data_IF_314127397857
#
_entry.id   IF_314127397857
#
_cell.length_a   1.000
_cell.length_b   1.000
_cell.length_c   1.000
_cell.angle_alpha   90.00
_cell.angle_beta   90.00
_cell.angle_gamma   90.00
#
_symmetry.space_group_name_H-M   'P 1'
#
loop_
_entity.id
_entity.type
_entity.pdbx_description
1 polymer ?
#
# COMPACT_ATOMS: atom_id res chain seq x y z
N UNK A 1 -8.31 22.17 -0.94
CA UNK A 1 -6.92 21.73 -0.23
C UNK A 1 -5.78 21.29 -1.42
N UNK A 2 -4.76 21.50 -0.72
CA UNK A 2 -3.58 22.13 -1.17
C UNK A 2 -2.69 20.45 -1.25
N UNK A 3 -1.50 20.30 -1.99
CA UNK A 3 -0.76 18.79 -1.84
C UNK A 3 -0.22 19.17 -0.68
N UNK A 4 0.32 20.42 0.20
CA UNK A 4 0.83 19.92 1.53
C UNK A 4 0.02 19.97 2.28
N UNK A 5 -1.21 20.15 2.23
CA UNK A 5 -2.58 20.06 2.93
C UNK A 5 -2.92 18.38 2.99
N UNK A 6 -2.52 17.89 2.07
CA UNK A 6 -2.59 16.37 2.01
C UNK A 6 -1.54 15.70 2.17
N UNK A 7 -0.38 16.06 2.30
CA UNK A 7 0.54 15.52 2.96
C UNK A 7 0.91 15.80 4.94
N UNK A 8 -0.11 16.83 4.90
CA UNK A 8 -0.06 16.65 6.58
C UNK A 8 -1.20 15.83 6.75
N UNK A 9 -1.99 15.32 6.68
CA UNK A 9 -3.28 14.51 6.93
C UNK A 9 -2.47 13.32 6.43
N UNK A 10 -1.42 12.78 5.58
CA UNK A 10 -1.26 11.59 5.57
C UNK A 10 -0.23 11.33 6.68
N UNK A 11 1.07 12.10 6.60
CA UNK A 11 1.61 12.17 7.38
C UNK A 11 1.37 11.91 8.95
N UNK A 12 0.61 12.90 9.76
CA UNK A 12 -0.17 12.29 11.31
C UNK A 12 -0.95 11.62 11.16
N UNK A 13 -1.53 11.07 10.29
CA UNK A 13 -2.26 9.54 10.15
C UNK A 13 -1.35 8.79 10.43
N UNK A 14 -0.14 8.38 9.44
CA UNK A 14 0.98 7.54 9.67
C UNK A 14 1.76 7.57 11.16
N UNK A 15 2.22 8.67 11.38
CA UNK A 15 2.62 9.08 13.00
C UNK A 15 2.01 9.13 14.41
N UNK A 16 0.49 8.96 14.19
CA UNK A 16 -0.70 8.80 15.31
C UNK A 16 -0.18 10.00 16.27
N UNK A 17 0.40 10.93 15.55
CA UNK A 17 1.15 11.65 16.84
C UNK A 17 1.13 13.28 16.03
N UNK A 18 0.63 14.57 16.46
CA UNK A 18 0.99 15.82 15.44
C UNK A 18 2.48 15.94 16.14
N UNK A 19 2.96 15.98 17.32
CA UNK A 19 4.38 16.31 17.30
C UNK A 19 5.29 15.21 16.63
N UNK A 20 5.12 14.10 16.37
CA UNK A 20 5.85 13.26 15.49
C UNK A 20 5.85 13.69 13.95
N UNK A 21 4.22 13.94 13.86
CA UNK A 21 4.49 14.58 12.45
C UNK A 21 4.91 16.02 12.32
N UNK A 22 4.56 16.65 12.96
CA UNK A 22 5.63 18.11 12.70
C UNK A 22 6.96 17.94 12.58
N UNK A 23 7.42 17.18 13.72
CA UNK A 23 8.97 16.91 13.48
C UNK A 23 9.62 16.31 11.93
N UNK A 24 8.94 15.53 11.67
CA UNK A 24 9.26 14.80 10.15
C UNK A 24 8.54 15.87 9.44
N UNK A 25 7.92 16.26 9.42
CA UNK A 25 7.46 17.23 8.15
C UNK A 25 8.51 18.84 8.22
N UNK A 26 9.43 18.52 9.52
CA UNK A 26 10.70 19.77 9.76
C UNK A 26 9.72 21.03 10.10
N UNK A 27 8.47 21.21 10.35
CA UNK A 27 7.38 21.93 10.74
C UNK A 27 7.39 22.58 12.59
N UNK A 28 7.03 23.24 12.95
CA UNK A 28 6.46 24.07 14.66
C UNK A 28 5.06 22.83 14.54
N UNK A 29 5.15 22.13 15.29
CA UNK A 29 3.69 21.32 16.06
C UNK A 29 2.80 22.48 16.44
N UNK A 30 2.50 23.71 16.88
CA UNK A 30 0.98 24.41 16.79
C UNK A 30 0.77 24.91 14.99
N UNK A 31 1.79 25.31 14.85
CA UNK A 31 1.25 25.32 12.57
C UNK A 31 0.62 24.23 12.17
N UNK A 32 1.24 22.96 12.48
CA UNK A 32 0.50 21.87 11.86
C UNK A 32 -1.31 21.58 12.14
N UNK A 33 -0.90 21.65 14.07
CA UNK A 33 -1.89 21.55 14.45
C UNK A 33 -3.32 22.34 14.06
N UNK A 34 -2.95 24.14 13.64
CA UNK A 34 -4.13 24.91 13.38
C UNK A 34 -4.45 24.86 11.71
N UNK A 35 -3.68 24.31 10.80
CA UNK A 35 -3.93 23.80 9.86
C UNK A 35 -4.82 22.77 9.83
N UNK A 36 -4.27 21.29 10.49
CA UNK A 36 -5.37 20.28 10.89
C UNK A 36 -6.57 20.99 11.06
N UNK A 37 -6.84 21.85 12.07
CA UNK A 37 -8.37 22.42 12.66
C UNK A 37 -8.81 23.26 11.05
N UNK A 38 -7.87 23.73 10.49
CA UNK A 38 -8.46 24.94 9.38
C UNK A 38 -9.10 23.62 8.62
N UNK A 39 -8.64 22.59 8.25
CA UNK A 39 -9.01 22.10 6.81
C UNK A 39 -10.22 20.92 7.54
N UNK A 40 -10.49 20.31 8.38
CA UNK A 40 -11.47 19.97 9.49
C UNK A 40 -12.49 21.31 8.98
N UNK A 41 -12.33 22.26 9.66
CA UNK A 41 -13.28 23.56 9.74
C UNK A 41 -14.04 23.24 7.60
N UNK A 42 -12.78 23.76 6.81
CA UNK A 42 -13.05 23.67 5.63
C UNK A 42 -13.84 22.19 4.87
N UNK A 43 -13.92 21.04 5.70
CA UNK A 43 -14.48 19.92 5.43
C UNK A 43 -15.43 19.79 6.26
N UNK A 44 -15.91 20.62 7.29
CA UNK A 44 -16.97 20.03 8.12
C UNK A 44 -17.03 18.86 8.92
N UNK A 45 -15.98 18.11 8.83
CA UNK A 45 -15.36 17.09 9.68
C UNK A 45 -14.43 16.84 10.33
N UNK A 46 -14.65 16.02 11.02
CA UNK A 46 -13.46 16.03 12.33
C UNK A 46 -12.52 14.51 11.15
N UNK A 47 -10.81 14.48 11.16
CA UNK A 47 -10.60 13.51 10.48
C UNK A 47 -10.28 12.73 11.56
N UNK A 48 -9.77 13.34 13.03
CA UNK A 48 -9.10 12.63 14.09
C UNK A 48 -9.41 12.01 14.95
N UNK A 49 -9.93 11.45 15.96
CA UNK A 49 -9.94 11.04 17.16
C UNK A 49 -8.70 11.36 18.11
N UNK A 50 -8.79 12.09 19.19
CA UNK A 50 -8.20 12.21 20.23
C UNK A 50 -8.37 10.59 21.02
N UNK A 51 -7.38 9.86 21.17
CA UNK A 51 -7.00 8.48 22.07
C UNK A 51 -6.01 8.74 22.74
N UNK A 52 -6.33 7.87 24.13
CA UNK A 52 -4.95 7.83 25.05
C UNK A 52 -3.78 6.92 24.73
N UNK A 53 -4.16 6.48 23.64
CA UNK A 53 -3.04 5.70 22.79
C UNK A 53 -2.28 6.35 21.60
N UNK A 54 -2.75 8.12 21.41
CA UNK A 54 -2.69 8.67 20.21
C UNK A 54 -3.60 9.43 19.21
N UNK A 55 -3.32 9.37 18.24
CA UNK A 55 -4.40 10.31 17.53
C UNK A 55 -5.13 8.69 16.52
N UNK A 56 -6.35 8.41 15.87
CA UNK A 56 -6.81 7.63 15.17
C UNK A 56 -7.72 8.41 14.13
N UNK A 57 -7.88 7.88 12.99
CA UNK A 57 -8.46 8.53 11.85
C UNK A 57 -9.89 8.10 11.90
N UNK A 58 -10.61 8.99 11.78
CA UNK A 58 -12.73 8.96 11.70
C UNK A 58 -12.76 8.37 10.26
N UNK A 59 -14.22 8.22 10.56
CA UNK A 59 -14.20 7.57 9.20
C UNK A 59 -14.32 9.01 7.91
N UNK A 60 -14.24 10.08 8.27
CA UNK A 60 -14.30 10.74 7.37
C UNK A 60 -12.24 11.02 7.30
N UNK A 61 -12.01 10.96 8.10
CA UNK A 61 -10.47 10.66 8.33
C UNK A 61 -9.88 9.32 7.48
N UNK A 62 -10.38 8.25 7.48
CA UNK A 62 -10.42 7.35 6.71
C UNK A 62 -10.02 7.40 4.88
N UNK A 63 -11.68 8.24 4.67
CA UNK A 63 -11.60 8.13 3.24
C UNK A 63 -10.76 9.83 2.66
N UNK A 64 -10.35 10.39 3.43
CA UNK A 64 -9.83 11.92 3.50
C UNK A 64 -7.97 11.59 3.12
N UNK A 65 -7.86 10.73 4.47
CA UNK A 65 -6.08 9.54 3.77
C UNK A 65 -6.17 8.98 2.78
N UNK A 66 -6.92 8.01 2.64
CA UNK A 66 -6.39 7.24 1.20
C UNK A 66 -6.96 7.94 -0.32
N UNK A 67 -7.70 9.05 0.30
CA UNK A 67 -7.99 10.12 -1.27
C UNK A 67 -6.08 10.83 -1.26
N UNK A 68 -6.17 11.13 0.07
CA UNK A 68 -4.38 12.28 0.03
C UNK A 68 -3.21 10.94 -0.63
N UNK A 69 -3.36 10.28 -0.07
CA UNK A 69 -2.88 8.90 -0.58
C UNK A 69 -2.43 8.84 -2.40
N UNK A 70 -3.92 8.38 -2.83
CA UNK A 70 -3.90 8.72 -4.10
C UNK A 70 -3.57 9.91 -5.01
N UNK A 71 -4.00 11.28 -4.31
CA UNK A 71 -3.42 12.93 -4.59
C UNK A 71 -2.03 12.52 -5.01
N UNK A 72 -0.97 12.24 -3.69
CA UNK A 72 0.53 12.42 -3.72
C UNK A 72 1.09 11.40 -4.42
N UNK A 73 0.34 10.07 -4.47
CA UNK A 73 1.10 9.10 -5.77
C UNK A 73 1.10 9.74 -7.28
N UNK A 74 0.00 9.93 -7.26
CA UNK A 74 -0.10 10.62 -8.67
C UNK A 74 0.94 12.33 -8.96
N UNK A 75 1.22 12.76 -7.87
CA UNK A 75 1.89 13.74 -8.00
C UNK A 75 3.26 13.21 -8.01
N UNK A 76 3.42 12.28 -7.70
CA UNK A 76 5.24 11.69 -7.55
C UNK A 76 5.23 10.91 -8.96
N UNK A 77 4.33 10.44 -9.35
CA UNK A 77 4.19 9.53 -10.76
C UNK A 77 4.69 10.73 -11.92
N UNK A 78 4.01 11.92 -11.37
CA UNK A 78 4.08 12.82 -12.76
C UNK A 78 5.67 13.48 -12.69
N UNK A 79 5.78 13.75 -11.39
CA UNK A 79 7.20 14.23 -11.13
C UNK A 79 8.30 12.98 -11.87
N UNK A 80 8.25 12.01 -11.63
CA UNK A 80 9.12 10.95 -12.13
C UNK A 80 9.29 11.16 -13.68
N UNK A 81 7.95 11.06 -13.86
CA UNK A 81 7.54 11.16 -15.82
C UNK A 81 8.42 12.12 -16.10
N UNK A 82 8.27 13.44 -15.79
CA UNK A 82 9.20 14.43 -16.01
C UNK A 82 10.73 14.64 -15.99
N UNK A 83 10.89 13.74 -14.93
CA UNK A 83 12.02 13.34 -14.82
C UNK A 83 13.00 12.54 -15.70
N UNK A 84 11.94 11.61 -16.09
CA UNK A 84 12.42 10.69 -17.11
C UNK A 84 12.46 10.95 -18.20
N UNK A 85 11.81 11.91 -18.62
CA UNK A 85 11.79 12.80 -20.39
C UNK A 85 13.13 13.64 -20.15
N UNK A 86 13.49 14.08 -18.72
CA UNK A 86 14.22 14.80 -18.98
C UNK A 86 15.86 14.10 -19.40
N UNK A 87 15.96 12.84 -18.18
CA UNK A 87 16.87 11.70 -18.39
C UNK A 87 17.20 10.30 -19.28
N UNK A 88 16.16 10.50 -20.06
CA UNK A 88 15.93 8.67 -20.69
C UNK A 88 16.39 7.87 -19.94
N UNK A 89 15.86 6.95 -19.12
CA UNK A 89 15.87 5.91 -18.98
C UNK A 89 15.62 5.31 -17.13
N UNK A 90 15.04 6.14 -16.47
CA UNK A 90 15.33 5.57 -15.27
C UNK A 90 13.97 5.46 -14.65
N UNK A 91 13.36 4.67 -13.80
CA UNK A 91 12.34 4.48 -13.53
C UNK A 91 12.28 3.66 -12.14
N UNK A 92 11.53 3.61 -10.91
CA UNK A 92 11.44 3.15 -9.76
C UNK A 92 10.01 2.17 -9.88
N UNK A 93 9.94 0.73 -9.34
CA UNK A 93 8.50 0.01 -9.27
C UNK A 93 8.62 -0.34 -8.22
N UNK A 94 7.73 -0.43 -7.26
CA UNK A 94 7.47 -0.62 -5.95
C UNK A 94 6.52 -1.74 -6.00
N UNK A 95 6.94 -3.40 -5.88
CA UNK A 95 5.84 -4.27 -5.52
C UNK A 95 5.57 -4.99 -4.78
N UNK A 96 4.41 -5.70 -4.11
CA UNK A 96 4.50 -6.19 -3.13
C UNK A 96 4.10 -7.80 -3.30
N UNK A 97 4.75 -8.52 -2.55
CA UNK A 97 4.45 -10.15 -2.78
C UNK A 97 4.24 -10.92 -1.45
N UNK A 98 3.60 -12.03 -1.76
CA UNK A 98 3.46 -12.93 -0.19
C UNK A 98 5.08 -13.57 -0.53
N UNK A 99 5.44 -14.48 0.74
CA UNK A 99 6.75 -14.86 0.72
C UNK A 99 6.38 -16.35 0.04
N UNK A 100 5.36 -17.02 -0.14
CA UNK A 100 5.73 -18.17 -1.41
C UNK A 100 5.71 -17.64 -2.51
N UNK A 101 5.17 -16.58 -2.63
CA UNK A 101 4.85 -16.26 -4.32
C UNK A 101 6.13 -15.67 -4.39
N UNK A 102 6.74 -14.95 -3.72
CA UNK A 102 8.09 -14.24 -4.03
C UNK A 102 9.34 -15.06 -3.77
N UNK A 103 9.40 -16.29 -3.25
CA UNK A 103 9.96 -17.43 -3.05
C UNK A 103 10.09 -18.35 -4.51
N UNK A 104 9.07 -18.49 -5.21
CA UNK A 104 8.67 -19.16 -6.23
C UNK A 104 8.55 -18.48 -7.58
N UNK A 105 7.96 -17.41 -7.67
CA UNK A 105 7.90 -16.51 -8.95
C UNK A 105 9.10 -15.82 -9.30
N UNK A 106 9.48 -14.87 -8.49
CA UNK A 106 10.69 -13.97 -8.35
C UNK A 106 12.08 -14.40 -9.15
N UNK A 107 12.40 -15.60 -8.20
CA UNK A 107 13.76 -15.96 -9.05
C UNK A 107 13.74 -16.30 -10.67
N UNK A 108 12.54 -16.75 -11.73
CA UNK A 108 12.26 -16.82 -12.51
C UNK A 108 11.91 -15.62 -13.36
N UNK A 109 11.65 -15.03 -13.20
CA UNK A 109 11.11 -13.45 -13.87
C UNK A 109 12.10 -12.39 -13.56
N UNK A 110 12.79 -12.10 -12.37
CA UNK A 110 13.86 -11.12 -12.38
C UNK A 110 15.32 -11.42 -12.92
N UNK A 111 15.74 -12.45 -13.49
CA UNK A 111 17.17 -12.05 -14.21
C UNK A 111 16.55 -11.78 -16.13
N UNK A 112 15.47 -11.79 -16.39
CA UNK A 112 14.87 -11.32 -17.61
C UNK A 112 14.16 -10.00 -17.55
N UNK A 113 13.86 -9.53 -16.64
CA UNK A 113 13.02 -8.27 -16.22
C UNK A 113 14.57 -7.43 -16.17
N UNK A 114 15.29 -7.84 -15.27
CA UNK A 114 16.98 -7.18 -15.37
C UNK A 114 17.60 -6.50 -16.59
N UNK A 115 17.59 -7.77 -17.63
CA UNK A 115 17.97 -8.00 -18.63
C UNK A 115 17.73 -6.79 -19.51
N UNK A 116 15.85 -6.86 -19.88
CA UNK A 116 15.29 -6.39 -20.78
C UNK A 116 14.86 -4.41 -20.14
N UNK A 117 15.41 -4.34 -18.70
CA UNK A 117 14.89 -3.43 -18.11
C UNK A 117 16.26 -2.42 -16.99
N UNK A 118 17.48 -2.54 -17.23
CA UNK A 118 18.40 -2.87 -16.39
C UNK A 118 18.61 -0.97 -15.69
N UNK A 119 17.90 -0.18 -16.29
CA UNK A 119 17.59 0.98 -15.44
C UNK A 119 16.24 1.35 -14.74
N UNK A 120 15.38 0.34 -15.25
CA UNK A 120 14.55 -0.08 -13.96
C UNK A 120 14.48 -0.52 -12.05
N UNK A 121 14.45 0.46 -11.39
CA UNK A 121 14.50 0.31 -9.78
C UNK A 121 13.62 -0.83 -9.63
N UNK A 122 13.81 -1.94 -9.28
CA UNK A 122 12.73 -2.61 -8.41
C UNK A 122 13.02 -2.90 -6.84
N UNK A 123 11.53 -2.80 -6.10
CA UNK A 123 11.25 -2.35 -4.62
C UNK A 123 10.76 -3.76 -4.47
N UNK A 124 11.01 -4.23 -3.92
CA UNK A 124 10.13 -5.49 -3.42
C UNK A 124 9.89 -5.70 -1.81
N UNK A 125 8.73 -5.66 -1.52
CA UNK A 125 7.80 -6.11 -0.18
C UNK A 125 7.47 -6.79 -0.11
N UNK A 126 7.47 -7.95 1.35
CA UNK A 126 7.55 -9.03 1.61
C UNK A 126 5.69 -8.74 2.88
N UNK A 127 4.91 -9.08 2.98
CA UNK A 127 4.49 -9.05 2.97
C UNK A 127 2.71 -9.52 3.19
N UNK A 128 1.41 -9.66 3.84
CA UNK A 128 0.29 -10.80 4.40
C UNK A 128 -0.34 -9.67 2.73
N UNK A 129 -1.53 -10.65 2.47
CA UNK A 129 -2.44 -10.25 1.37
C UNK A 129 -3.36 -8.77 1.82
N UNK A 130 -3.77 -8.65 2.86
CA UNK A 130 -4.88 -7.82 3.14
C UNK A 130 -4.07 -6.61 3.21
N UNK A 131 -2.31 -6.51 3.84
CA UNK A 131 -1.89 -5.72 3.80
C UNK A 131 -1.37 -4.94 2.60
N UNK A 132 -1.28 -6.04 1.74
CA UNK A 132 -0.61 -5.47 0.10
C UNK A 132 -1.54 -4.73 -0.55
N UNK A 133 -2.91 -5.62 -0.42
CA UNK A 133 -4.45 -4.97 -0.98
C UNK A 133 -4.38 -3.11 -0.27
N UNK A 134 -4.16 -3.00 1.14
CA UNK A 134 -3.98 -1.82 1.70
C UNK A 134 -3.10 -0.90 1.36
N UNK A 135 -1.62 -1.51 1.25
CA UNK A 135 -0.56 -0.47 -0.06
C UNK A 135 -0.88 -0.07 -1.23
N UNK A 136 -1.50 -0.92 -1.80
CA UNK A 136 -1.97 -0.70 -3.05
C UNK A 136 -2.80 0.61 -3.30
N UNK A 137 -3.77 0.39 -2.58
CA UNK A 137 -4.89 0.83 -2.58
C UNK A 137 -3.99 2.82 -2.27
N UNK A 138 -3.31 2.41 -1.02
CA UNK A 138 -3.06 3.93 -0.71
C UNK A 138 -1.80 4.12 -1.51
N UNK A 139 -1.40 4.03 -2.68
CA UNK A 139 -0.46 3.99 -3.38
C UNK A 139 0.78 4.03 -3.17
N UNK A 140 0.94 3.36 -1.78
CA UNK A 140 2.41 2.79 -1.18
C UNK A 140 3.36 1.73 -2.04
N UNK A 141 2.39 0.97 -3.51
CA UNK A 141 3.17 -0.05 -3.94
C UNK A 141 2.49 0.26 -4.90
N UNK A 142 3.06 0.25 -6.49
CA UNK A 142 2.30 -0.25 -7.26
C UNK A 142 1.88 -0.75 -8.22
N UNK A 143 1.97 -1.99 -7.53
CA UNK A 143 1.34 -3.43 -7.76
C UNK A 143 1.48 -4.49 -6.36
N UNK A 144 0.77 -5.89 -6.58
CA UNK A 144 1.49 -6.97 -5.58
C UNK A 144 0.98 -8.20 -6.13
N UNK A 145 1.88 -8.98 -6.64
CA UNK A 145 1.41 -10.62 -6.13
C UNK A 145 0.64 -11.10 -5.05
N UNK A 146 -0.77 -11.56 -5.03
CA UNK A 146 -1.09 -12.21 -3.91
C UNK A 146 -2.04 -13.41 -4.05
N UNK A 147 -2.20 -13.98 -3.39
CA UNK A 147 -3.41 -15.04 -3.53
C UNK A 147 -4.52 -14.34 -3.37
N UNK A 148 -5.26 -14.50 -4.23
CA UNK A 148 -6.99 -13.56 -3.94
C UNK A 148 -7.51 -14.53 -3.88
N UNK A 149 -8.80 -14.59 -2.72
CA UNK A 149 -9.63 -15.13 -2.61
C UNK A 149 -10.87 -14.83 -3.67
N UNK A 150 -11.50 -15.91 -4.27
CA UNK A 150 -12.26 -15.86 -5.00
C UNK A 150 -13.73 -15.23 -4.66
N UNK A 151 -14.32 -15.69 -3.71
CA UNK A 151 -14.80 -14.64 -2.67
C UNK A 151 -15.36 -13.62 -2.03
N UNK A 152 -14.25 -12.60 -2.36
CA UNK A 152 -14.51 -11.21 -2.24
C UNK A 152 -13.59 -10.60 -2.24
N UNK A 153 -12.75 -10.28 -3.64
CA UNK A 153 -11.97 -8.95 -3.73
C UNK A 153 -12.25 -7.89 -3.73
N UNK A 154 -11.67 -6.55 -3.20
CA UNK A 154 -11.86 -5.76 -2.73
C UNK A 154 -12.11 -4.94 -3.83
N UNK A 155 -13.69 -4.01 -4.10
CA UNK A 155 -14.12 -3.25 -5.17
C UNK A 155 -13.82 -2.28 -5.82
N UNK A 156 -12.66 -2.09 -4.91
CA UNK A 156 -11.36 -0.46 -5.05
C UNK A 156 -9.95 -0.76 -5.85
N UNK A 157 -10.13 -2.40 -5.47
CA UNK A 157 -8.85 -2.88 -6.59
C UNK A 157 -9.00 -3.36 -8.18
N UNK A 158 -8.17 -3.22 -9.03
CA UNK A 158 -8.65 -4.39 -9.89
C UNK A 158 -7.54 -5.45 -10.11
N UNK A 159 -7.87 -6.68 -10.29
CA UNK A 159 -7.41 -7.88 -10.16
C UNK A 159 -7.55 -8.67 -11.67
N UNK A 160 -6.05 -8.91 -11.92
CA UNK A 160 -5.80 -9.64 -13.11
C UNK A 160 -5.04 -11.30 -12.65
N UNK A 161 -6.13 -12.33 -13.31
CA UNK A 161 -5.47 -13.36 -13.11
C UNK A 161 -4.56 -14.36 -13.94
N UNK A 162 -3.37 -14.65 -12.64
CA UNK A 162 -2.02 -14.85 -13.70
C UNK A 162 -1.91 -16.51 -13.49
N UNK A 163 -2.87 -17.50 -12.48
CA UNK A 163 -2.74 -18.80 -12.91
C UNK A 163 -3.25 -19.15 -11.31
N UNK A 164 -3.68 -20.22 -11.41
CA UNK A 164 -4.87 -21.10 -10.41
C UNK A 164 -4.10 -22.24 -9.91
N UNK A 165 -3.58 -22.51 -8.48
CA UNK A 165 -2.73 -23.05 -7.70
C UNK A 165 -3.49 -24.28 -6.61
N UNK A 166 -3.56 -25.68 -6.89
CA UNK A 166 -4.61 -26.52 -6.78
C UNK A 166 -4.03 -26.55 -4.63
N UNK A 167 -4.70 -26.27 -3.70
CA UNK A 167 -4.59 -26.67 -2.07
C UNK A 167 -4.64 -28.48 -2.36
N UNK A 168 -3.66 -29.18 -1.33
CA UNK A 168 -3.54 -30.39 -1.54
C UNK A 168 -3.25 -30.71 -0.19
N UNK A 169 -4.04 -32.07 0.22
CA UNK A 169 -3.62 -32.75 1.73
C UNK A 169 -2.84 -33.86 1.70
N UNK A 170 -1.69 -33.30 2.24
CA UNK A 170 -0.71 -34.49 2.37
C UNK A 170 -1.03 -35.32 3.84
N UNK A 171 -1.63 -36.87 3.61
CA UNK A 171 -1.99 -37.78 4.60
C UNK A 171 -0.64 -38.76 4.98
N UNK A 172 -0.18 -38.87 6.03
CA UNK A 172 0.31 -40.23 5.98
C UNK A 172 -0.91 -41.62 5.54
N UNK A 173 0.36 -42.36 4.98
CA UNK A 173 -0.19 -43.87 4.49
C UNK A 173 -1.12 -44.43 6.02
N UNK A 174 -1.95 -44.64 6.49
CA UNK A 174 -3.23 -45.00 7.67
C UNK A 174 -4.34 -45.81 7.01
N UNK A 175 -4.78 -47.03 7.48
CA UNK A 175 -5.83 -47.05 7.07
C UNK A 175 -6.96 -46.06 7.75
N UNK A 176 -7.09 -45.47 8.69
CA UNK A 176 -8.20 -44.80 9.37
C UNK A 176 -8.43 -43.36 8.88
N UNK A 177 -7.56 -42.78 8.45
CA UNK A 177 -7.69 -41.35 7.62
C UNK A 177 -7.63 -41.27 6.25
N UNK A 178 -7.28 -42.17 5.28
CA UNK A 178 -7.90 -42.39 3.76
C UNK A 178 -9.39 -42.66 3.65
N UNK A 179 -9.91 -43.15 4.67
CA UNK A 179 -11.04 -43.66 4.71
C UNK A 179 -12.24 -42.21 4.83
N UNK A 180 -11.88 -41.34 5.36
CA UNK A 180 -12.64 -40.32 6.16
C UNK A 180 -12.39 -38.73 5.30
N UNK A 181 -11.17 -39.14 3.93
CA UNK A 181 -11.12 -38.29 2.90
C UNK A 181 -11.68 -38.55 1.79
N UNK A 182 -12.11 -39.55 1.59
CA UNK A 182 -13.35 -39.78 0.29
C UNK A 182 -15.18 -39.59 0.66
N UNK A 183 -15.23 -38.80 1.95
CA UNK A 183 -16.69 -38.70 2.49
C UNK A 183 -16.71 -36.91 2.82
#
# INVERSE_FOLDING_TARGET
>A
MTSRELEYIKTVADEKSISAAARKLYIAQPSLSQSLQRIEENLDAHLFNRTPSGLTLTYAGKRCYQMACQVLKIYSDFETEISDIKQLKSGRIVMGTTNHLGTVILPKILPEFKTNSPSIELDIREDNTGKLEEQVLTGAMDFALLHAPKLAPNPLLDYEFLSENPFVIALAQGPSLTQKAKE
#
